data_IF_907430578472
#
_entry.id   IF_907430578472
#
_cell.length_a   1.000
_cell.length_b   1.000
_cell.length_c   1.000
_cell.angle_alpha   90.00
_cell.angle_beta   90.00
_cell.angle_gamma   90.00
#
_symmetry.space_group_name_H-M   'P 1'
#
loop_
_entity.id
_entity.type
_entity.pdbx_description
1 polymer ?
#
# COMPACT_ATOMS: atom_id res chain seq x y z
N UNK A 1 -31.16 23.80 -26.21
CA UNK A 1 -30.95 22.68 -26.92
C UNK A 1 -29.08 22.63 -26.21
N UNK A 2 -28.84 21.32 -25.38
CA UNK A 2 -27.62 21.02 -24.47
C UNK A 2 -26.64 21.91 -23.86
N UNK A 3 -26.55 22.67 -22.87
CA UNK A 3 -25.13 22.70 -22.56
C UNK A 3 -24.30 21.65 -22.38
N UNK A 4 -23.13 21.13 -23.00
CA UNK A 4 -22.23 20.39 -22.70
C UNK A 4 -21.29 21.34 -21.71
N UNK A 5 -21.57 20.65 -20.46
CA UNK A 5 -20.59 20.88 -19.40
C UNK A 5 -19.35 19.76 -19.35
N UNK A 6 -18.29 20.78 -19.78
CA UNK A 6 -16.99 19.41 -19.91
C UNK A 6 -16.50 19.71 -18.62
N UNK A 7 -16.64 18.25 -18.01
CA UNK A 7 -15.74 18.36 -16.68
C UNK A 7 -14.10 17.94 -16.80
N UNK A 8 -13.51 19.04 -16.15
CA UNK A 8 -11.81 19.49 -16.15
C UNK A 8 -11.55 18.20 -15.56
N UNK A 9 -10.47 17.68 -16.42
CA UNK A 9 -9.71 16.22 -16.21
C UNK A 9 -8.53 17.54 -15.44
N UNK A 10 -8.20 16.43 -13.99
CA UNK A 10 -7.18 17.37 -13.37
C UNK A 10 -5.57 16.60 -14.35
N UNK A 11 -5.41 17.02 -15.19
CA UNK A 11 -4.26 16.71 -15.61
C UNK A 11 -3.09 17.31 -14.73
N UNK A 12 -2.41 16.61 -14.03
CA UNK A 12 -1.15 16.78 -13.21
C UNK A 12 0.10 16.56 -13.86
N UNK A 13 0.25 17.83 -15.06
CA UNK A 13 1.52 18.29 -15.30
C UNK A 13 2.39 19.32 -14.00
N UNK A 14 3.55 18.98 -14.09
CA UNK A 14 5.09 19.90 -13.36
C UNK A 14 5.40 19.98 -12.41
N UNK A 15 6.61 20.02 -11.99
CA UNK A 15 7.37 19.28 -10.77
C UNK A 15 7.78 20.24 -9.88
N UNK A 16 6.98 21.72 -9.87
CA UNK A 16 7.07 22.84 -9.18
C UNK A 16 6.84 23.12 -7.46
N UNK A 17 5.86 21.80 -7.05
CA UNK A 17 4.90 22.30 -5.63
C UNK A 17 5.95 21.37 -4.30
N UNK A 18 6.74 20.89 -4.99
CA UNK A 18 7.82 20.20 -3.78
C UNK A 18 8.31 20.83 -2.62
N UNK A 19 8.03 22.13 -2.77
CA UNK A 19 8.18 23.12 -1.35
C UNK A 19 6.77 23.12 -0.46
N UNK A 20 5.68 22.55 -0.13
CA UNK A 20 4.90 22.63 1.03
C UNK A 20 4.07 21.69 1.71
N UNK A 21 4.28 20.45 1.96
CA UNK A 21 3.63 19.68 2.47
C UNK A 21 4.25 20.15 4.38
N UNK A 22 3.29 21.08 4.35
CA UNK A 22 3.26 21.40 5.71
C UNK A 22 2.43 20.45 7.03
N UNK A 23 2.86 20.48 7.86
CA UNK A 23 3.08 19.44 9.13
C UNK A 23 1.04 19.26 9.14
N UNK A 24 0.53 19.82 8.68
CA UNK A 24 -0.69 20.13 8.94
C UNK A 24 -1.92 19.26 8.19
N UNK A 25 -1.81 17.54 8.98
CA UNK A 25 -2.91 16.91 8.64
C UNK A 25 -4.34 17.25 8.06
N UNK A 26 -4.67 18.35 8.56
CA UNK A 26 -6.28 19.09 8.22
C UNK A 26 -6.24 19.54 7.05
N UNK A 27 -4.83 19.74 6.06
CA UNK A 27 -5.48 20.07 4.57
C UNK A 27 -5.62 19.05 3.48
N UNK A 28 -4.82 17.70 4.00
CA UNK A 28 -5.06 16.88 3.26
C UNK A 28 -6.67 16.36 3.88
N UNK A 29 -7.07 15.71 4.80
CA UNK A 29 -8.37 15.65 5.74
C UNK A 29 -9.79 17.04 5.05
N UNK A 30 -8.93 18.08 4.79
CA UNK A 30 -10.43 18.97 4.54
C UNK A 30 -10.44 19.07 2.92
N UNK A 31 -9.83 18.02 2.05
CA UNK A 31 -9.51 18.05 0.76
C UNK A 31 -10.31 16.46 0.52
N UNK A 32 -10.99 15.96 1.65
CA UNK A 32 -11.24 14.97 1.30
C UNK A 32 -13.00 14.84 1.42
N UNK A 33 -13.50 15.92 2.56
CA UNK A 33 -15.05 16.17 2.73
C UNK A 33 -15.58 16.50 0.98
N UNK A 34 -14.99 15.93 -0.24
CA UNK A 34 -15.72 15.42 -1.31
C UNK A 34 -16.64 14.70 -1.17
N UNK A 35 -17.77 13.46 -1.58
CA UNK A 35 -18.25 13.03 -1.51
C UNK A 35 -18.36 11.31 -0.75
N UNK A 36 -18.56 11.23 0.61
CA UNK A 36 -18.71 10.67 1.23
C UNK A 36 -19.39 10.81 2.45
N UNK A 37 -20.80 10.71 2.64
CA UNK A 37 -21.78 11.58 3.83
C UNK A 37 -20.59 10.98 5.23
N UNK A 38 -20.41 9.94 5.76
CA UNK A 38 -20.19 9.33 6.89
C UNK A 38 -18.60 9.52 7.50
N UNK A 39 -18.22 10.36 6.18
CA UNK A 39 -16.54 10.59 6.57
C UNK A 39 -16.51 11.77 7.05
N UNK A 40 -17.88 12.94 6.81
CA UNK A 40 -17.93 14.68 7.42
C UNK A 40 -17.02 14.88 9.21
N UNK A 41 -17.45 13.92 10.18
CA UNK A 41 -17.08 13.98 11.62
C UNK A 41 -16.09 13.58 12.07
N UNK A 42 -15.69 12.53 11.55
CA UNK A 42 -14.45 11.49 12.11
C UNK A 42 -13.66 10.57 10.82
N UNK A 43 -13.18 11.64 9.98
CA UNK A 43 -12.42 10.97 9.43
C UNK A 43 -10.71 10.33 9.88
N UNK A 44 -10.35 11.18 10.78
CA UNK A 44 -8.94 11.20 12.15
C UNK A 44 -9.02 9.78 12.37
N UNK A 45 -10.12 9.30 13.15
CA UNK A 45 -10.76 7.98 13.76
C UNK A 45 -10.42 7.10 12.32
N UNK A 46 -10.78 6.65 11.37
CA UNK A 46 -10.16 5.64 10.52
C UNK A 46 -9.56 5.86 9.93
N UNK A 47 -8.03 7.02 9.99
CA UNK A 47 -6.76 7.01 9.22
C UNK A 47 -6.12 6.87 10.20
N UNK A 48 -6.66 6.49 11.90
CA UNK A 48 -5.40 6.86 13.01
C UNK A 48 -5.77 4.94 13.39
N UNK A 49 -6.64 4.31 13.65
CA UNK A 49 -7.25 2.81 13.21
C UNK A 49 -6.88 2.42 12.23
N UNK A 50 -6.07 0.95 12.50
CA UNK A 50 -5.80 0.20 11.50
C UNK A 50 -7.27 -1.02 10.83
N UNK A 51 -7.95 -1.37 11.90
CA UNK A 51 -9.32 -2.09 11.57
C UNK A 51 -9.98 -1.47 10.43
N UNK A 52 -10.65 -0.04 11.47
CA UNK A 52 -11.60 0.79 10.62
C UNK A 52 -10.90 1.33 9.77
N UNK A 53 -9.41 1.50 9.52
CA UNK A 53 -9.34 1.67 8.50
C UNK A 53 -9.16 0.45 7.11
N UNK A 54 -9.00 -0.50 7.33
CA UNK A 54 -9.29 -1.92 6.52
C UNK A 54 -10.61 -1.77 6.36
N UNK A 55 -11.79 -1.56 6.96
CA UNK A 55 -13.30 -1.81 6.99
C UNK A 55 -13.37 -0.30 6.19
N UNK A 56 -12.86 0.61 6.28
CA UNK A 56 -13.39 1.41 5.23
C UNK A 56 -12.73 1.29 3.90
N UNK A 57 -11.46 0.67 3.56
CA UNK A 57 -11.12 0.34 2.64
C UNK A 57 -11.70 -0.66 1.81
N UNK A 58 -12.27 -1.41 2.13
CA UNK A 58 -13.54 -2.39 1.79
C UNK A 58 -14.66 -2.40 1.37
N UNK A 59 -15.05 -0.88 2.05
CA UNK A 59 -16.31 -0.53 2.08
C UNK A 59 -16.50 0.00 0.62
N UNK A 60 -15.50 0.77 0.08
CA UNK A 60 -15.29 1.39 -1.11
C UNK A 60 -16.32 0.53 -2.28
N UNK A 61 -17.20 1.38 -3.07
CA UNK A 61 -18.11 1.02 -4.05
C UNK A 61 -17.53 1.09 -5.30
N UNK A 62 -16.11 1.69 -5.48
CA UNK A 62 -15.68 1.70 -6.83
C UNK A 62 -13.79 1.58 -6.49
N UNK A 63 -13.36 1.51 -7.83
CA UNK A 63 -11.95 1.30 -7.65
C UNK A 63 -11.09 3.06 -7.34
N UNK A 64 -11.77 3.82 -7.85
CA UNK A 64 -11.31 5.33 -7.20
C UNK A 64 -11.39 5.20 -6.08
N UNK A 65 -12.49 5.01 -5.60
CA UNK A 65 -12.28 5.37 -3.95
C UNK A 65 -11.72 4.34 -3.20
N UNK A 66 -11.55 3.42 -3.33
CA UNK A 66 -9.94 2.61 -3.32
C UNK A 66 -8.70 3.16 -3.49
N UNK A 67 -8.56 3.87 -4.76
CA UNK A 67 -7.14 4.12 -4.72
C UNK A 67 -7.54 5.53 -4.13
N UNK A 68 -8.15 6.41 -3.70
CA UNK A 68 -8.17 7.49 -2.99
C UNK A 68 -7.79 7.22 -1.02
N UNK A 69 -8.42 6.33 -1.08
CA UNK A 69 -8.40 5.99 0.68
C UNK A 69 -7.19 5.59 1.09
N UNK A 70 -6.65 4.09 -0.63
CA UNK A 70 -5.04 4.04 -0.05
C UNK A 70 -4.23 5.41 -0.01
N UNK A 71 -4.27 6.28 -1.14
CA UNK A 71 -3.33 7.16 -1.42
C UNK A 71 -3.47 7.92 -0.02
N UNK A 72 -4.29 8.71 0.62
CA UNK A 72 -4.67 9.14 1.97
C UNK A 72 -3.80 8.86 2.64
N UNK A 73 -4.08 7.36 3.49
CA UNK A 73 -3.09 6.42 4.31
C UNK A 73 -1.85 7.21 4.20
N UNK A 74 -1.07 6.80 3.35
CA UNK A 74 0.18 7.05 2.59
C UNK A 74 0.34 8.58 2.84
N UNK A 75 0.15 9.45 2.51
CA UNK A 75 -0.19 10.65 2.56
C UNK A 75 0.02 11.49 4.03
N UNK A 76 -0.75 10.69 5.08
CA UNK A 76 -0.80 11.05 6.47
C UNK A 76 0.42 10.58 7.09
N UNK A 77 1.38 9.96 6.45
CA UNK A 77 2.87 8.55 7.09
C UNK A 77 2.14 7.48 7.67
N UNK A 78 0.94 6.95 7.59
CA UNK A 78 0.63 6.45 7.93
C UNK A 78 0.90 4.71 6.95
N UNK A 79 1.26 3.63 7.80
CA UNK A 79 1.45 2.29 6.66
C UNK A 79 0.12 1.84 6.49
N UNK A 80 0.42 1.31 5.44
CA UNK A 80 -0.84 -0.23 5.02
C UNK A 80 0.09 -1.34 5.15
N UNK A 81 -0.74 -2.72 5.64
CA UNK A 81 -0.20 -4.02 5.97
C UNK A 81 -0.67 -4.37 4.97
N UNK A 82 0.61 -4.83 3.66
CA UNK A 82 0.02 -5.27 2.55
C UNK A 82 -0.05 -7.22 2.77
N UNK A 83 0.29 -7.29 3.77
CA UNK A 83 -0.56 -8.83 3.95
C UNK A 83 -1.91 -9.01 4.77
N UNK A 84 -2.18 -8.19 4.71
CA UNK A 84 -3.52 -8.12 5.65
C UNK A 84 -4.33 -7.91 4.62
N UNK A 85 -4.34 -6.91 3.28
CA UNK A 85 -4.58 -6.68 1.54
C UNK A 85 -4.54 -8.19 1.29
N UNK A 86 -3.99 -9.21 1.36
CA UNK A 86 -3.70 -10.32 0.68
C UNK A 86 -4.25 -11.11 1.54
N UNK A 87 -4.41 -11.14 2.47
CA UNK A 87 -5.26 -12.13 3.11
C UNK A 87 -6.65 -12.09 3.01
N UNK A 88 -7.41 -10.47 2.98
CA UNK A 88 -8.66 -10.71 2.92
C UNK A 88 -8.96 -10.61 1.48
N UNK A 89 -8.30 -10.19 0.62
CA UNK A 89 -8.42 -10.25 -0.81
C UNK A 89 -9.01 -11.80 -1.13
N UNK A 90 -8.96 -12.74 -0.51
CA UNK A 90 -9.71 -14.19 -0.81
C UNK A 90 -8.38 -14.75 -1.80
N UNK A 91 -7.44 -14.69 -2.24
CA UNK A 91 -6.41 -14.84 -3.37
C UNK A 91 -5.91 -16.21 -2.34
N UNK A 92 -5.53 -17.26 -3.61
CA UNK A 92 -4.75 -18.60 -3.02
C UNK A 92 -3.24 -18.16 -3.31
N UNK A 93 -2.64 -18.71 -2.58
CA UNK A 93 -0.88 -18.56 -2.58
C UNK A 93 -0.30 -18.56 -3.97
N UNK A 94 -1.38 -19.92 -5.09
CA UNK A 94 -0.61 -19.97 -6.53
C UNK A 94 -1.09 -18.69 -7.21
N UNK A 95 -2.26 -18.14 -6.89
CA UNK A 95 -2.65 -16.62 -7.67
C UNK A 95 -1.63 -15.77 -7.12
N UNK A 96 -1.13 -15.81 -5.92
CA UNK A 96 -0.17 -14.49 -5.54
C UNK A 96 1.03 -14.53 -5.75
N UNK A 97 1.80 -16.27 -6.81
CA UNK A 97 3.02 -16.14 -6.99
C UNK A 97 3.07 -14.96 -8.32
N UNK A 98 2.32 -15.23 -9.11
CA UNK A 98 2.34 -14.58 -10.59
C UNK A 98 2.99 -13.00 -10.23
N UNK A 99 2.13 -12.71 -9.59
CA UNK A 99 2.38 -11.38 -8.79
C UNK A 99 3.41 -11.12 -8.35
N UNK A 100 4.98 -10.65 -9.29
CA UNK A 100 6.18 -9.79 -8.37
C UNK A 100 5.94 -8.56 -8.51
N UNK A 101 6.79 -7.95 -7.31
CA UNK A 101 7.02 -6.80 -6.93
C UNK A 101 8.57 -6.61 -6.87
N UNK A 102 9.41 -5.65 -7.80
CA UNK A 102 10.92 -5.40 -7.90
C UNK A 102 11.20 -4.53 -6.35
N UNK A 103 12.40 -4.34 -6.14
CA UNK A 103 12.50 -4.05 -4.86
C UNK A 103 13.82 -3.97 -4.75
N UNK A 104 14.65 -3.01 -3.79
CA UNK A 104 16.15 -2.78 -3.22
C UNK A 104 15.91 -2.84 -2.07
N UNK A 105 16.96 -3.34 -1.45
CA UNK A 105 17.29 -3.42 0.27
C UNK A 105 18.24 -2.55 0.37
N UNK A 106 17.55 -2.02 1.33
CA UNK A 106 18.66 -0.99 2.34
C UNK A 106 19.27 -1.72 3.49
N UNK A 107 20.25 -1.43 4.49
CA UNK A 107 20.44 -1.58 5.40
C UNK A 107 19.92 -0.44 6.62
N UNK A 108 19.86 -0.08 7.71
CA UNK A 108 19.70 0.49 8.53
C UNK A 108 20.78 0.69 9.68
N UNK A 109 21.56 -0.43 9.83
CA UNK A 109 22.50 -0.37 10.85
C UNK A 109 23.69 0.02 10.55
N UNK A 110 24.82 0.46 11.06
CA UNK A 110 26.39 0.76 10.18
C UNK A 110 26.35 -0.18 9.28
N UNK A 111 26.18 -1.72 10.43
CA UNK A 111 26.70 -3.42 9.50
C UNK A 111 26.06 -3.23 8.05
N UNK A 112 24.66 -3.28 8.31
CA UNK A 112 23.88 -3.76 7.22
C UNK A 112 24.23 -2.39 6.07
N UNK A 113 24.53 -1.27 6.40
CA UNK A 113 24.93 -0.36 5.52
C UNK A 113 26.01 -1.11 4.53
N UNK A 114 26.91 -1.46 5.10
CA UNK A 114 28.01 -2.56 4.10
C UNK A 114 27.80 -2.99 3.45
N UNK A 115 26.44 -3.73 3.40
CA UNK A 115 25.66 -4.67 2.88
C UNK A 115 24.67 -4.31 1.42
N UNK A 116 24.46 -3.55 1.45
CA UNK A 116 23.98 -2.14 0.06
C UNK A 116 24.52 -2.79 -0.92
N UNK A 117 23.73 -3.31 -1.93
CA UNK A 117 24.36 -3.82 -3.17
C UNK A 117 23.44 -3.09 -4.30
N UNK A 118 22.79 -2.25 -4.25
CA UNK A 118 21.49 -1.48 -5.22
C UNK A 118 21.73 -2.45 -6.11
N UNK A 119 21.35 -3.68 -5.73
CA UNK A 119 20.67 -4.79 -6.95
C UNK A 119 19.37 -4.67 -6.94
N UNK A 120 18.63 -4.54 -8.03
CA UNK A 120 16.79 -4.93 -7.93
C UNK A 120 16.60 -6.53 -7.92
N UNK A 121 15.72 -6.84 -6.81
CA UNK A 121 15.45 -7.84 -6.39
C UNK A 121 14.01 -8.34 -6.37
N UNK A 122 13.52 -9.45 -6.84
CA UNK A 122 12.39 -9.41 -7.24
C UNK A 122 11.87 -10.31 -5.99
N UNK A 123 10.37 -10.34 -5.52
CA UNK A 123 9.54 -10.94 -4.56
C UNK A 123 8.54 -10.78 -4.98
N UNK A 124 7.78 -12.27 -4.85
CA UNK A 124 6.34 -12.58 -5.16
C UNK A 124 5.24 -11.87 -3.96
N UNK A 125 3.98 -11.56 -4.29
CA UNK A 125 3.34 -11.30 -2.98
C UNK A 125 2.97 -12.71 -2.15
N UNK A 126 2.89 -13.96 -2.56
CA UNK A 126 2.91 -14.99 -2.19
C UNK A 126 4.05 -15.70 -1.02
N UNK A 127 5.47 -14.71 -1.18
CA UNK A 127 6.20 -14.98 -0.23
C UNK A 127 5.56 -13.63 0.98
N UNK A 128 5.14 -12.94 0.34
CA UNK A 128 4.73 -11.59 1.63
C UNK A 128 3.38 -12.13 2.21
N UNK A 129 2.49 -12.84 1.74
CA UNK A 129 1.53 -13.72 2.54
C UNK A 129 1.85 -14.49 3.12
N UNK A 130 2.67 -15.38 3.11
CA UNK A 130 3.23 -16.25 3.81
C UNK A 130 4.02 -15.66 4.92
N UNK A 131 4.20 -14.30 4.87
CA UNK A 131 5.07 -13.82 5.87
C UNK A 131 6.91 -13.86 6.29
N UNK A 132 7.52 -14.95 5.33
CA UNK A 132 8.53 -15.17 5.59
C UNK A 132 9.03 -15.61 4.36
N UNK A 133 10.36 -15.55 3.85
CA UNK A 133 11.06 -16.32 2.95
C UNK A 133 12.62 -16.30 2.57
N UNK A 134 12.93 -17.05 2.46
CA UNK A 134 14.64 -17.65 2.08
C UNK A 134 15.28 -16.29 1.21
N UNK A 135 16.82 -16.27 1.78
CA UNK A 135 17.88 -14.98 0.70
C UNK A 135 17.96 -15.11 -0.22
N UNK A 136 18.26 -14.17 -1.07
CA UNK A 136 18.61 -14.40 -2.77
C UNK A 136 19.95 -14.69 -2.86
N UNK A 137 20.22 -15.91 -3.60
CA UNK A 137 21.87 -16.39 -4.36
C UNK A 137 22.39 -15.41 -4.64
N UNK A 138 23.79 -15.39 -3.64
CA UNK A 138 24.84 -14.84 -3.47
C UNK A 138 24.70 -12.94 -3.04
N UNK A 139 23.68 -12.99 -2.24
CA UNK A 139 22.76 -11.77 -1.37
C UNK A 139 23.65 -11.66 -0.45
N UNK A 140 24.70 -10.42 -0.05
CA UNK A 140 25.12 -10.00 0.75
C UNK A 140 23.76 -8.96 2.10
N UNK A 141 23.92 -10.22 3.05
CA UNK A 141 23.30 -9.46 4.64
C UNK A 141 23.71 -9.93 5.40
N UNK A 142 23.98 -9.08 6.80
CA UNK A 142 24.89 -9.24 8.53
C UNK A 142 23.50 -10.02 8.87
N UNK A 143 24.56 -11.01 9.38
CA UNK A 143 23.80 -12.24 10.16
C UNK A 143 23.40 -13.45 9.32
N UNK A 144 22.47 -14.46 10.12
CA UNK A 144 22.37 -15.46 9.33
C UNK A 144 21.03 -16.16 9.50
N UNK A 145 19.70 -16.55 8.24
CA UNK A 145 18.51 -16.33 8.73
C UNK A 145 17.71 -16.19 7.35
N UNK A 146 16.34 -15.72 7.43
CA UNK A 146 15.19 -15.82 6.90
C UNK A 146 14.89 -14.51 7.11
N UNK A 147 14.20 -13.61 5.72
CA UNK A 147 13.70 -12.57 5.39
C UNK A 147 12.64 -12.82 6.18
N UNK A 148 12.18 -11.85 7.16
CA UNK A 148 10.43 -11.65 8.02
C UNK A 148 10.18 -9.70 8.06
N UNK A 149 8.97 -9.62 8.33
CA UNK A 149 8.91 -8.55 8.41
C UNK A 149 8.47 -8.25 9.63
N UNK A 150 8.99 -7.85 10.76
CA UNK A 150 8.51 -6.84 11.93
C UNK A 150 6.93 -6.63 12.43
N UNK A 151 6.70 -5.71 11.43
CA UNK A 151 5.03 -5.26 11.83
C UNK A 151 4.84 -5.46 10.25
N UNK A 152 4.15 -7.00 9.49
CA UNK A 152 3.17 -7.49 9.15
C UNK A 152 3.47 -6.54 7.61
N UNK A 153 4.39 -6.55 7.05
CA UNK A 153 4.61 -6.00 5.78
C UNK A 153 4.40 -4.65 5.60
N UNK A 154 4.72 -3.62 6.91
CA UNK A 154 3.48 -2.49 6.43
C UNK A 154 4.07 -1.26 5.33
N UNK A 155 3.40 -1.35 4.36
CA UNK A 155 3.72 -0.63 2.80
C UNK A 155 4.05 1.32 3.68
N UNK A 156 4.86 1.46 3.31
CA UNK A 156 4.98 3.58 4.14
C UNK A 156 5.26 4.18 2.76
N UNK A 157 4.98 5.28 2.72
CA UNK A 157 5.49 6.42 1.96
C UNK A 157 6.09 7.23 2.75
N UNK A 158 7.42 7.15 1.86
CA UNK A 158 8.88 7.89 2.54
C UNK A 158 8.36 9.64 2.02
N UNK A 159 9.77 10.80 2.37
CA UNK A 159 9.70 12.10 1.96
C UNK A 159 10.10 12.15 0.65
N UNK A 160 10.36 11.14 -0.03
CA UNK A 160 10.99 10.93 -1.50
C UNK A 160 9.92 10.60 -2.72
N UNK A 161 8.50 10.25 -1.98
CA UNK A 161 7.50 9.38 -2.42
C UNK A 161 8.16 8.30 -3.06
N UNK A 162 9.02 7.22 -2.20
CA UNK A 162 8.98 6.17 -2.59
C UNK A 162 8.42 4.87 -1.64
N UNK A 163 8.13 3.95 -1.87
CA UNK A 163 7.25 3.36 -1.34
C UNK A 163 7.95 1.94 -0.64
N UNK A 164 7.89 1.53 0.71
CA UNK A 164 8.95 0.64 1.37
C UNK A 164 8.47 0.06 2.57
N UNK A 165 8.95 -1.21 2.97
CA UNK A 165 8.30 -1.73 4.16
C UNK A 165 10.04 -2.24 4.55
N UNK A 166 9.94 -2.32 5.84
CA UNK A 166 10.67 -2.88 6.99
C UNK A 166 10.57 -4.47 7.11
N UNK A 167 12.12 -4.94 7.52
CA UNK A 167 12.70 -5.79 6.88
C UNK A 167 13.76 -6.53 7.65
N UNK A 168 13.97 -7.69 8.49
CA UNK A 168 14.99 -7.82 9.82
C UNK A 168 15.13 -9.28 8.74
N UNK A 169 16.73 -9.82 8.82
CA UNK A 169 17.30 -10.98 8.51
C UNK A 169 17.86 -11.72 9.60
N UNK A 170 17.20 -12.57 9.96
CA UNK A 170 17.93 -13.53 11.14
C UNK A 170 17.50 -12.68 12.67
N UNK A 171 17.98 -12.34 13.69
CA UNK A 171 17.42 -12.13 15.11
C UNK A 171 17.66 -10.49 15.07
N UNK A 172 18.43 -9.87 14.17
CA UNK A 172 18.88 -8.73 14.12
C UNK A 172 18.90 -7.26 13.89
N UNK A 173 19.19 -7.85 12.34
CA UNK A 173 20.27 -7.36 11.48
C UNK A 173 18.39 -6.72 10.20
N UNK A 174 18.56 -5.50 10.52
CA UNK A 174 17.41 -4.70 10.41
C UNK A 174 17.70 -3.81 8.39
N UNK A 175 16.58 -3.63 7.93
CA UNK A 175 16.66 -3.03 6.27
C UNK A 175 15.15 -2.58 6.35
N UNK A 176 15.33 -1.89 5.01
CA UNK A 176 14.36 -1.53 4.80
C UNK A 176 14.16 -1.90 3.20
N UNK A 177 12.90 -2.49 2.59
CA UNK A 177 12.94 -3.02 1.40
C UNK A 177 12.18 -2.12 0.52
N UNK A 178 12.59 -1.02 -0.91
CA UNK A 178 11.99 -0.14 -1.31
C UNK A 178 11.71 -0.55 -2.52
N UNK A 179 10.22 -0.20 -2.96
CA UNK A 179 9.56 -0.90 -4.37
C UNK A 179 10.66 0.23 -5.15
N UNK A 180 11.55 -1.19 -6.71
CA UNK A 180 11.60 -0.07 -7.46
C UNK A 180 10.81 1.15 -8.08
N UNK A 181 11.14 2.06 -8.55
CA UNK A 181 10.43 3.61 -9.01
C UNK A 181 9.93 3.03 -10.18
N UNK A 182 9.92 2.34 -11.23
CA UNK A 182 9.62 1.83 -12.59
C UNK A 182 8.93 0.72 -11.92
N UNK A 183 8.19 -0.12 -11.10
CA UNK A 183 7.68 -1.08 -10.31
C UNK A 183 6.56 -0.66 -9.40
N UNK A 184 6.54 1.11 -8.70
CA UNK A 184 5.78 1.30 -7.88
C UNK A 184 4.36 1.64 -8.37
N UNK A 185 4.21 2.05 -9.96
CA UNK A 185 2.77 2.25 -10.20
C UNK A 185 1.89 1.20 -10.55
N UNK A 186 2.65 -0.46 -10.81
CA UNK A 186 2.13 -1.71 -11.09
C UNK A 186 1.82 -2.17 -9.85
N UNK A 187 2.71 -1.98 -8.70
CA UNK A 187 2.55 -2.33 -7.93
C UNK A 187 1.25 -1.66 -6.78
N UNK A 188 0.74 -0.08 -6.99
CA UNK A 188 -0.16 0.39 -6.52
C UNK A 188 -1.35 -0.31 -7.22
N UNK A 189 -1.36 -0.72 -8.08
CA UNK A 189 -2.29 -0.78 -9.38
C UNK A 189 -2.83 -2.20 -9.16
N UNK A 190 -1.69 -3.10 -8.47
CA UNK A 190 -2.15 -4.45 -8.35
C UNK A 190 -2.58 -4.64 -6.59
N UNK A 191 -2.28 -3.31 -5.67
CA UNK A 191 -3.10 -3.73 -4.83
C UNK A 191 -4.82 -2.71 -4.80
N UNK A 192 -4.66 -1.95 -5.76
CA UNK A 192 -6.15 -1.74 -5.76
C UNK A 192 -7.01 -2.66 -6.66
N UNK A 193 -6.86 -3.11 -7.67
CA UNK A 193 -7.22 -3.94 -7.92
C UNK A 193 -8.08 -5.27 -7.43
N UNK A 194 -6.65 -6.14 -6.61
CA UNK A 194 -7.25 -6.91 -5.51
C UNK A 194 -8.06 -6.53 -4.37
N UNK A 195 -8.52 -5.50 -3.89
CA UNK A 195 -9.32 -4.73 -3.18
C UNK A 195 -10.73 -4.94 -3.92
N UNK A 196 -10.50 -3.97 -4.71
CA UNK A 196 -11.77 -3.69 -5.53
C UNK A 196 -12.31 -4.98 -5.58
N UNK A 197 -11.80 -6.20 -6.74
CA UNK A 197 -12.24 -6.95 -6.87
C UNK A 197 -13.29 -7.84 -6.03
N UNK A 198 -12.82 -7.71 -4.40
CA UNK A 198 -12.86 -8.36 -2.94
C UNK A 198 -14.72 -7.81 -3.01
N UNK A 199 -14.17 -6.21 -2.94
CA UNK A 199 -15.55 -5.41 -2.50
C UNK A 199 -16.68 -5.35 -3.68
N UNK A 200 -16.15 -5.99 -4.93
CA UNK A 200 -17.28 -6.06 -6.23
C UNK A 200 -18.22 -7.61 -5.77
N UNK A 201 -17.19 -8.34 -5.21
CA UNK A 201 -17.52 -9.63 -4.83
C UNK A 201 -18.53 -9.69 -3.41
N UNK A 202 -18.02 -9.05 -2.15
CA UNK A 202 -18.84 -8.89 -1.65
C UNK A 202 -20.31 -8.19 -1.90
N UNK A 203 -20.32 -7.03 -2.32
CA UNK A 203 -20.96 -6.42 -2.50
C UNK A 203 -22.38 -6.93 -3.61
N UNK A 204 -21.75 -7.74 -4.55
CA UNK A 204 -22.94 -9.06 -5.10
C UNK A 204 -23.53 -10.10 -4.10
N UNK A 205 -22.52 -9.93 -3.22
CA UNK A 205 -23.31 -11.34 -2.39
C UNK A 205 -23.95 -10.43 -1.36
N UNK A 206 -23.86 -9.46 -0.96
CA UNK A 206 -25.02 -8.71 -0.06
C UNK A 206 -25.80 -8.44 -0.64
N UNK A 207 -26.22 -7.58 -1.94
CA UNK A 207 -27.15 -7.79 -2.55
C UNK A 207 -28.20 -8.79 -3.01
N UNK A 208 -27.48 -10.34 -3.29
CA UNK A 208 -27.97 -11.15 -3.47
C UNK A 208 -28.87 -11.95 -2.03
N UNK A 209 -28.43 -11.01 -0.77
CA UNK A 209 -29.25 -11.27 0.19
C UNK A 209 -30.13 -10.44 0.75
N UNK A 210 -29.80 -9.43 -0.22
CA UNK A 210 -30.65 -7.50 0.17
C UNK A 210 -31.91 -8.02 0.13
N UNK A 211 -31.86 -8.94 -1.11
CA UNK A 211 -33.45 -8.88 -1.82
C UNK A 211 -34.61 -9.45 -1.28
N UNK A 212 -34.09 -9.88 0.13
CA UNK A 212 -35.27 -10.54 1.08
C UNK A 212 -35.44 -10.01 2.48
N UNK A 213 -35.10 -8.31 2.14
CA UNK A 213 -35.30 -7.58 3.59
C UNK A 213 -36.09 -5.88 3.16
#
# INVERSE_FOLDING_TARGET
MEDIIVEDEIIVRESSDVGKFDKNNDGVLKKLQLDVPFLKNNIKEYFEDDEKYMDLLYSMADRSGVERVLKMRFLLGKGVSIRDILWRSGKNREELKEYIVKFRKYGIGENEKITQDNVVRELSMAAIFLGTFGVWSGERYVGNGTWRSPDNFNLKLDKSWELYFNMTCGDSSEYFFQIDIDDTLNFMNFLIDIIYEKNVKENKLKCYFGDIF
#
